data_IF_176058983631
#
_entry.id   IF_176058983631
#
_cell.length_a   1.000
_cell.length_b   1.000
_cell.length_c   1.000
_cell.angle_alpha   90.00
_cell.angle_beta   90.00
_cell.angle_gamma   90.00
#
_symmetry.space_group_name_H-M   'P 1'
#
loop_
_entity.id
_entity.type
_entity.pdbx_description
1 polymer ?
#
# COMPACT_ATOMS: atom_id res chain seq x y z
N UNK A 1 -10.66 5.19 22.21
CA UNK A 1 -11.29 4.87 21.37
C UNK A 1 -12.71 5.86 21.18
N UNK A 2 -12.95 6.33 19.91
CA UNK A 2 -14.16 7.27 19.98
C UNK A 2 -15.55 6.16 19.82
N UNK A 3 -15.45 5.55 19.15
CA UNK A 3 -16.57 4.91 19.41
C UNK A 3 -17.27 4.80 20.72
N UNK A 4 -16.65 4.16 21.82
CA UNK A 4 -16.54 4.34 23.43
C UNK A 4 -16.92 5.41 24.07
N UNK A 5 -16.14 6.81 23.46
CA UNK A 5 -16.10 7.88 24.31
C UNK A 5 -16.51 9.37 23.37
N UNK A 6 -17.33 9.20 22.73
CA UNK A 6 -17.78 10.27 21.30
C UNK A 6 -17.97 11.21 22.02
N UNK A 7 -18.25 11.38 22.70
CA UNK A 7 -18.34 13.30 23.36
C UNK A 7 -16.82 13.81 24.23
N UNK A 8 -16.10 13.00 24.75
CA UNK A 8 -14.67 13.25 25.26
C UNK A 8 -13.90 13.47 23.93
N UNK A 9 -13.64 13.05 22.81
CA UNK A 9 -13.29 12.68 21.41
C UNK A 9 -14.02 14.10 20.84
N UNK A 10 -15.24 14.34 20.68
CA UNK A 10 -15.57 15.63 20.31
C UNK A 10 -15.09 16.48 20.77
N UNK A 11 -14.98 16.61 22.25
CA UNK A 11 -14.50 18.06 22.95
C UNK A 11 -13.03 18.04 22.61
N UNK A 12 -12.47 16.93 22.89
CA UNK A 12 -10.90 17.50 22.31
C UNK A 12 -10.40 18.13 20.93
N UNK A 13 -11.58 17.61 19.86
CA UNK A 13 -11.40 18.58 18.45
C UNK A 13 -11.51 19.58 18.47
N UNK A 14 -12.62 20.50 19.48
CA UNK A 14 -12.79 21.84 19.80
C UNK A 14 -11.58 22.50 20.52
N UNK A 15 -10.68 22.32 21.17
CA UNK A 15 -9.76 22.58 22.17
C UNK A 15 -9.02 23.40 21.27
N UNK A 16 -8.90 24.90 21.51
CA UNK A 16 -7.79 25.79 21.12
C UNK A 16 -6.29 25.45 20.88
N UNK A 17 -6.01 24.58 21.99
CA UNK A 17 -4.75 23.97 22.17
C UNK A 17 -4.20 22.38 21.31
N UNK A 18 -5.28 21.92 20.88
CA UNK A 18 -4.69 20.91 19.96
C UNK A 18 -4.74 21.30 18.37
N UNK A 19 -3.08 21.78 18.20
CA UNK A 19 -2.68 22.00 16.75
C UNK A 19 -3.05 21.18 15.67
N UNK A 20 -2.90 20.26 16.10
CA UNK A 20 -2.57 18.75 15.34
C UNK A 20 -3.72 17.48 15.76
N UNK A 21 -4.21 16.86 14.56
CA UNK A 21 -5.29 16.03 14.56
C UNK A 21 -4.74 14.65 13.46
N UNK A 22 -4.23 13.93 14.15
CA UNK A 22 -3.62 12.53 12.79
C UNK A 22 -4.99 11.39 12.84
N UNK A 23 -5.13 11.57 11.68
CA UNK A 23 -6.11 10.10 10.69
C UNK A 23 -5.92 9.36 10.41
N UNK A 24 -5.82 7.94 11.21
CA UNK A 24 -5.72 6.55 10.34
C UNK A 24 -6.27 5.72 10.65
N UNK A 25 -7.33 5.70 9.45
CA UNK A 25 -8.90 4.90 8.87
C UNK A 25 -8.65 3.76 8.22
N UNK A 26 -7.87 3.58 7.56
CA UNK A 26 -7.34 2.81 6.32
C UNK A 26 -8.61 2.85 5.24
N UNK A 27 -8.15 2.43 4.14
CA UNK A 27 -8.83 2.62 2.63
C UNK A 27 -10.53 2.68 2.55
N UNK A 28 -11.05 2.27 3.39
CA UNK A 28 -12.28 1.97 3.71
C UNK A 28 -13.14 3.00 4.78
N UNK A 29 -12.19 3.69 5.39
CA UNK A 29 -12.53 4.87 5.96
C UNK A 29 -12.66 5.82 5.45
N UNK A 30 -12.67 6.07 3.92
CA UNK A 30 -13.17 6.83 3.25
C UNK A 30 -14.08 6.78 2.41
N UNK A 31 -14.85 5.69 2.48
CA UNK A 31 -16.46 5.52 1.84
C UNK A 31 -17.41 6.64 2.25
N UNK A 32 -18.07 6.59 1.41
CA UNK A 32 -19.37 7.68 1.64
C UNK A 32 -20.15 6.95 3.06
N UNK A 33 -20.49 7.98 3.89
CA UNK A 33 -21.14 6.80 5.57
C UNK A 33 -20.29 6.73 5.83
N UNK A 34 -18.92 6.90 5.92
CA UNK A 34 -17.76 6.79 6.95
C UNK A 34 -18.07 7.41 7.96
N UNK A 35 -18.06 7.02 9.00
CA UNK A 35 -18.27 7.99 10.75
C UNK A 35 -17.29 8.89 11.18
N UNK A 36 -16.09 8.41 10.48
CA UNK A 36 -14.73 9.61 10.63
C UNK A 36 -15.21 11.14 9.64
N UNK A 37 -16.25 11.15 8.56
CA UNK A 37 -16.63 12.58 8.42
C UNK A 37 -17.51 13.50 9.38
N UNK A 38 -18.64 12.50 10.00
CA UNK A 38 -19.54 12.77 11.04
C UNK A 38 -18.82 13.51 11.70
N UNK A 39 -17.80 12.69 12.31
CA UNK A 39 -16.97 12.97 13.88
C UNK A 39 -16.43 14.01 13.60
N UNK A 40 -15.48 14.25 12.72
CA UNK A 40 -14.74 15.36 12.28
C UNK A 40 -15.83 16.93 12.40
N UNK A 41 -16.81 16.67 11.27
CA UNK A 41 -17.94 17.39 11.00
C UNK A 41 -18.37 18.10 12.65
N UNK A 42 -18.73 16.77 13.41
CA UNK A 42 -19.11 17.38 14.75
C UNK A 42 -18.29 17.94 15.45
N UNK A 43 -16.92 17.46 15.61
CA UNK A 43 -16.00 18.16 16.34
C UNK A 43 -15.67 19.48 16.50
N UNK A 44 -15.30 19.83 14.43
CA UNK A 44 -15.07 21.02 14.29
C UNK A 44 -15.86 22.20 14.01
N UNK A 45 -17.93 22.01 14.11
CA UNK A 45 -18.29 22.82 13.79
C UNK A 45 -18.26 24.08 14.98
N UNK A 46 -18.14 24.07 15.98
CA UNK A 46 -17.91 25.16 17.16
C UNK A 46 -16.50 25.57 17.36
N UNK A 47 -15.45 24.88 16.46
CA UNK A 47 -13.88 25.06 16.36
C UNK A 47 -13.97 26.64 16.43
N UNK A 48 -13.05 27.72 16.56
CA UNK A 48 -12.41 29.01 16.11
C UNK A 48 -11.23 29.17 15.55
N UNK A 49 -10.50 28.24 16.22
CA UNK A 49 -8.97 28.36 15.65
C UNK A 49 -8.70 27.08 14.50
N UNK A 50 -7.61 27.54 13.99
CA UNK A 50 -6.88 27.14 12.27
C UNK A 50 -6.57 25.81 12.93
N UNK A 51 -6.45 24.23 12.70
CA UNK A 51 -5.83 22.84 12.62
C UNK A 51 -5.69 22.54 11.92
N UNK A 52 -4.32 21.69 11.93
CA UNK A 52 -3.73 20.80 10.76
C UNK A 52 -4.16 19.55 11.34
N UNK A 53 -4.70 18.91 10.09
CA UNK A 53 -5.55 17.35 10.32
C UNK A 53 -4.54 16.84 8.79
N UNK A 54 -3.58 15.77 9.74
CA UNK A 54 -2.55 15.29 9.18
C UNK A 54 -3.40 13.25 8.99
N UNK A 55 -3.24 13.01 7.67
CA UNK A 55 -3.85 12.01 7.17
C UNK A 55 -2.54 10.95 7.27
N UNK A 56 -2.75 9.71 7.58
CA UNK A 56 -1.46 9.17 8.37
C UNK A 56 -1.53 7.27 7.78
N UNK A 57 -2.79 7.48 6.85
CA UNK A 57 -3.16 5.98 5.41
C UNK A 57 -2.53 5.89 4.79
N UNK A 58 -1.88 4.53 4.49
CA UNK A 58 -1.40 4.58 3.48
C UNK A 58 -2.33 4.83 2.24
N UNK A 59 -2.25 5.58 1.35
CA UNK A 59 -2.83 6.65 0.27
C UNK A 59 -2.01 7.28 -0.09
N UNK A 60 -2.25 7.32 -2.06
CA UNK A 60 -1.45 8.44 -2.34
C UNK A 60 -1.92 10.08 -2.34
N UNK A 61 -1.26 10.64 -1.88
CA UNK A 61 -1.65 12.06 -1.55
C UNK A 61 -2.82 11.79 -0.89
N UNK A 62 -2.63 11.41 0.71
CA UNK A 62 -3.74 10.90 1.45
C UNK A 62 -4.18 12.19 1.71
N UNK A 63 -3.27 13.39 2.24
CA UNK A 63 -4.18 14.76 2.56
C UNK A 63 -5.42 15.21 2.01
N UNK A 64 -4.88 15.25 0.65
CA UNK A 64 -5.84 15.99 -0.58
C UNK A 64 -6.63 14.63 -0.25
N UNK A 65 -6.49 13.52 -0.66
CA UNK A 65 -7.37 12.58 -1.09
C UNK A 65 -9.02 12.50 0.15
N UNK A 66 -8.27 13.51 1.93
CA UNK A 66 -9.12 12.89 3.22
C UNK A 66 -9.77 14.28 3.12
N UNK A 67 -9.10 15.48 2.57
CA UNK A 67 -9.76 16.98 2.12
C UNK A 67 -10.85 16.95 1.03
N UNK A 68 -10.33 16.29 0.01
CA UNK A 68 -11.39 16.20 -0.85
C UNK A 68 -13.01 15.09 -0.33
N UNK A 69 -13.32 14.37 -0.11
CA UNK A 69 -14.09 13.42 0.54
C UNK A 69 -14.46 14.25 1.71
N UNK A 70 -14.17 14.44 2.76
CA UNK A 70 -14.51 15.47 3.81
C UNK A 70 -15.14 16.95 3.18
N UNK A 71 -14.89 17.61 2.48
CA UNK A 71 -15.60 18.57 1.65
C UNK A 71 -16.74 17.78 0.93
N UNK A 72 -16.74 16.86 0.27
CA UNK A 72 -17.99 16.13 -0.33
C UNK A 72 -18.99 16.25 0.69
N UNK A 73 -18.85 15.26 1.64
CA UNK A 73 -19.78 14.85 2.27
C UNK A 73 -20.16 16.18 3.32
N UNK A 74 -19.68 17.52 3.93
CA UNK A 74 -20.18 18.37 4.17
C UNK A 74 -21.33 19.08 3.30
N UNK A 75 -20.41 19.20 1.73
CA UNK A 75 -21.75 19.42 1.04
C UNK A 75 -23.31 18.66 0.64
N UNK A 76 -22.76 16.83 0.66
CA UNK A 76 -23.70 16.55 0.19
C UNK A 76 -24.52 16.47 1.93
N UNK A 77 -24.78 16.77 3.25
CA UNK A 77 -24.98 16.72 4.22
C UNK A 77 -25.56 18.25 4.86
N UNK A 78 -25.41 19.52 3.64
CA UNK A 78 -25.80 20.70 3.70
C UNK A 78 -25.76 21.40 4.52
N UNK A 79 -23.54 21.08 4.63
CA UNK A 79 -23.52 21.65 6.13
C UNK A 79 -22.15 23.14 4.97
N UNK A 80 -22.81 23.86 4.70
CA UNK A 80 -22.12 24.72 3.76
C UNK A 80 -21.35 25.87 4.42
N UNK A 81 -21.87 26.31 5.34
CA UNK A 81 -20.99 27.51 6.16
C UNK A 81 -19.75 26.77 7.26
N UNK A 82 -20.09 25.58 7.41
CA UNK A 82 -18.71 24.54 8.18
C UNK A 82 -17.75 24.27 6.56
N UNK A 83 -17.73 23.79 5.81
CA UNK A 83 -16.99 23.58 4.35
C UNK A 83 -16.31 24.83 3.87
N UNK A 84 -16.49 26.36 4.31
CA UNK A 84 -16.09 27.41 3.54
C UNK A 84 -14.91 27.72 5.15
N UNK A 85 -15.62 27.85 6.48
CA UNK A 85 -14.72 27.62 7.32
C UNK A 85 -13.63 26.46 7.22
N UNK A 86 -13.92 25.39 7.31
CA UNK A 86 -12.77 24.40 6.43
C UNK A 86 -11.68 24.70 5.76
N UNK A 87 -12.46 24.94 4.24
CA UNK A 87 -11.19 25.74 3.43
C UNK A 87 -10.16 27.04 4.38
N UNK A 88 -10.64 27.73 4.80
CA UNK A 88 -10.00 29.16 4.94
C UNK A 88 -9.13 28.41 6.23
N UNK A 89 -9.33 27.66 7.42
CA UNK A 89 -9.07 27.62 8.61
C UNK A 89 -8.32 26.02 8.77
N UNK A 90 -7.86 24.88 8.26
CA UNK A 90 -7.94 23.68 7.90
C UNK A 90 -6.89 23.38 6.63
N UNK A 91 -5.73 22.86 7.31
CA UNK A 91 -4.75 22.21 6.39
C UNK A 91 -4.73 21.06 6.44
N UNK A 92 -4.68 20.11 5.39
CA UNK A 92 -4.41 18.49 4.81
C UNK A 92 -3.39 18.45 4.38
N UNK A 93 -2.31 18.55 4.73
CA UNK A 93 -0.81 18.15 4.64
C UNK A 93 -0.90 16.31 4.33
N UNK A 94 -0.31 15.79 3.12
CA UNK A 94 0.18 14.62 2.79
C UNK A 94 1.33 14.19 3.70
N UNK A 95 1.01 12.89 3.87
CA UNK A 95 2.18 12.23 4.16
C UNK A 95 2.60 11.11 4.01
N UNK A 96 3.92 10.44 3.75
CA UNK A 96 4.09 9.52 3.70
C UNK A 96 4.42 8.33 4.94
N UNK A 97 3.83 7.51 5.27
CA UNK A 97 4.54 6.50 6.60
C UNK A 97 4.93 5.26 5.79
N UNK A 98 6.28 5.04 6.44
CA UNK A 98 6.41 3.69 6.14
C UNK A 98 7.86 2.91 7.57
N UNK A 99 6.50 2.03 7.82
CA UNK A 99 7.60 1.13 8.96
C UNK A 99 6.38 -0.44 8.83
N UNK A 100 7.41 -1.53 9.05
CA UNK A 100 6.51 -2.52 9.03
C UNK A 100 6.02 -2.91 10.03
N UNK A 101 4.70 -3.01 10.33
CA UNK A 101 4.04 -3.47 11.10
C UNK A 101 3.36 -5.04 11.40
N UNK A 102 3.62 -6.12 11.48
CA UNK A 102 3.09 -7.34 11.38
C UNK A 102 2.03 -7.97 12.30
N UNK A 103 1.16 -8.20 12.32
CA UNK A 103 -0.03 -8.79 13.34
C UNK A 103 0.94 -9.01 14.25
N UNK A 104 0.06 -7.94 15.52
CA UNK A 104 0.53 -8.58 16.77
C UNK A 104 -0.07 -10.07 17.73
N UNK A 105 0.74 -10.87 17.95
CA UNK A 105 0.70 -12.30 18.00
C UNK A 105 0.09 -12.05 19.42
N UNK A 106 -0.52 -13.36 20.05
CA UNK A 106 -0.92 -13.48 21.53
C UNK A 106 0.18 -13.96 22.28
N UNK A 107 1.26 -14.78 21.76
CA UNK A 107 2.53 -14.34 22.04
C UNK A 107 3.14 -13.22 22.50
N UNK A 108 3.43 -12.26 21.90
CA UNK A 108 3.53 -10.94 22.33
C UNK A 108 2.63 -10.31 23.13
N UNK A 109 1.66 -10.40 23.22
CA UNK A 109 0.62 -10.00 24.26
C UNK A 109 1.09 -10.43 25.51
N UNK A 110 1.17 -11.57 25.89
CA UNK A 110 1.68 -12.63 26.86
C UNK A 110 3.13 -11.81 27.37
N UNK A 111 3.66 -11.76 26.29
CA UNK A 111 5.12 -12.01 26.76
C UNK A 111 5.57 -10.05 27.29
N UNK A 112 4.98 -9.07 26.48
CA UNK A 112 4.24 -7.87 27.03
C UNK A 112 3.60 -7.83 28.15
N UNK A 113 2.64 -8.08 28.87
CA UNK A 113 1.98 -8.18 29.90
C UNK A 113 2.07 -9.03 30.99
N UNK A 114 3.92 -9.83 30.82
CA UNK A 114 4.71 -10.50 31.82
C UNK A 114 5.37 -9.26 32.19
N UNK A 115 6.01 -8.41 30.90
CA UNK A 115 7.39 -7.54 31.63
C UNK A 115 6.40 -6.29 31.96
N UNK A 116 5.31 -6.05 31.65
CA UNK A 116 4.93 -4.62 31.56
C UNK A 116 3.37 -5.26 31.84
N UNK A 117 2.75 -5.04 33.14
CA UNK A 117 1.43 -5.48 33.85
C UNK A 117 0.72 -4.27 33.59
N UNK A 118 -0.55 -4.87 32.37
CA UNK A 118 -1.78 -3.81 32.14
C UNK A 118 -1.67 -3.47 30.62
N UNK A 119 -0.26 -3.51 30.10
CA UNK A 119 -0.40 -3.10 29.01
C UNK A 119 0.11 -3.85 27.42
N UNK A 120 -0.54 -5.41 27.91
CA UNK A 120 -0.22 -6.60 26.68
C UNK A 120 -1.53 -6.47 25.47
N UNK A 121 -2.35 -5.84 26.03
CA UNK A 121 -3.42 -5.27 25.15
C UNK A 121 -2.85 -4.20 23.99
N UNK A 122 -2.10 -3.25 24.72
CA UNK A 122 -1.34 -2.50 23.44
C UNK A 122 -0.42 -2.98 22.59
N UNK A 123 -0.02 -3.93 22.78
CA UNK A 123 1.41 -4.62 22.40
C UNK A 123 1.27 -4.62 20.47
N UNK A 124 2.00 -4.00 20.30
CA UNK A 124 2.55 -3.85 18.79
C UNK A 124 4.19 -3.93 18.48
N UNK A 125 4.38 -5.29 17.93
CA UNK A 125 5.63 -5.47 16.90
C UNK A 125 5.78 -4.67 15.70
N UNK A 126 7.00 -4.03 15.41
CA UNK A 126 7.39 -3.04 14.61
C UNK A 126 9.10 -2.97 14.14
N UNK A 127 9.09 -3.11 13.06
CA UNK A 127 10.80 -3.18 13.19
C UNK A 127 11.87 -1.86 13.35
N UNK A 128 12.94 -1.70 13.42
CA UNK A 128 13.65 -0.67 13.63
C UNK A 128 13.46 0.66 12.70
N UNK A 129 13.62 0.11 11.41
CA UNK A 129 13.58 1.52 10.57
C UNK A 129 12.05 2.00 10.06
N UNK A 130 12.17 3.27 10.45
CA UNK A 130 10.84 4.48 10.41
C UNK A 130 11.31 5.42 9.37
N UNK A 131 10.02 5.67 8.66
CA UNK A 131 10.15 7.01 7.51
C UNK A 131 8.81 7.25 7.62
N UNK A 132 8.93 8.88 7.98
CA UNK A 132 7.35 9.81 7.90
C UNK A 132 8.18 11.09 7.74
N UNK A 133 7.56 10.96 6.10
CA UNK A 133 7.40 12.11 5.43
C UNK A 133 6.66 13.05 5.59
N UNK A 134 6.43 14.63 5.74
CA UNK A 134 5.18 15.02 6.18
C UNK A 134 5.05 16.60 4.83
N UNK A 135 4.39 16.79 4.45
CA UNK A 135 4.26 18.02 3.58
C UNK A 135 4.40 19.18 4.31
N UNK A 136 4.74 20.13 4.17
CA UNK A 136 5.27 21.69 4.83
C UNK A 136 4.07 22.33 4.04
N UNK A 137 2.84 21.62 5.04
CA UNK A 137 1.60 22.31 4.64
C UNK A 137 0.66 22.83 5.96
N UNK A 138 1.04 23.56 7.05
CA UNK A 138 0.07 23.93 8.38
C UNK A 138 -0.81 25.11 8.37
N UNK A 139 -1.50 24.78 9.31
CA UNK A 139 -2.71 25.54 9.60
C UNK A 139 -2.12 26.93 10.79
N UNK A 140 -1.56 26.06 11.57
CA UNK A 140 -0.71 27.06 12.53
C UNK A 140 0.43 26.21 13.29
N UNK A 141 0.83 26.64 14.18
CA UNK A 141 2.10 26.08 15.06
C UNK A 141 2.13 24.45 15.02
N UNK A 142 2.60 24.08 14.46
CA UNK A 142 3.12 22.70 14.20
C UNK A 142 4.38 21.98 14.89
N UNK A 143 3.94 20.65 15.81
CA UNK A 143 4.96 20.30 16.79
C UNK A 143 5.99 19.98 15.67
N UNK A 144 7.48 20.40 16.14
CA UNK A 144 8.90 20.30 15.54
C UNK A 144 8.97 18.64 15.63
N UNK A 145 8.62 17.59 14.76
CA UNK A 145 8.37 16.12 14.38
C UNK A 145 9.66 16.05 13.87
N UNK A 146 10.73 16.73 13.66
CA UNK A 146 12.13 16.61 13.13
C UNK A 146 12.89 16.35 14.16
N UNK A 147 12.78 16.60 14.98
CA UNK A 147 13.24 16.10 16.43
C UNK A 147 13.05 14.43 16.82
N UNK A 148 12.49 13.99 16.10
CA UNK A 148 12.11 12.56 16.40
C UNK A 148 12.51 11.90 15.01
N UNK A 149 13.01 12.49 13.80
CA UNK A 149 13.19 12.15 12.56
C UNK A 149 12.03 12.01 11.53
N UNK A 150 11.33 12.61 11.67
CA UNK A 150 10.07 12.88 10.74
C UNK A 150 11.04 14.81 9.83
N UNK A 151 10.42 13.50 8.15
CA UNK A 151 10.87 14.99 7.02
C UNK A 151 10.18 15.70 6.93
N UNK A 152 10.36 17.27 6.89
CA UNK A 152 9.28 18.04 5.80
C UNK A 152 9.53 18.50 5.21
N UNK A 153 8.63 18.44 3.88
CA UNK A 153 8.92 18.91 2.77
C UNK A 153 7.84 19.60 2.22
N UNK A 154 8.32 20.32 0.75
CA UNK A 154 7.56 20.95 -0.15
C UNK A 154 7.00 20.25 -1.23
N UNK A 155 7.74 19.23 -1.26
CA UNK A 155 6.95 18.20 -2.31
C UNK A 155 7.58 16.52 -2.04
N UNK A 156 6.14 16.22 -1.45
CA UNK A 156 5.82 14.23 -1.30
C UNK A 156 5.90 13.85 -2.51
N UNK A 157 6.11 14.25 -3.56
CA UNK A 157 6.12 12.88 -4.31
C UNK A 157 6.49 12.31 -4.70
N UNK A 158 8.18 12.49 -5.00
CA UNK A 158 9.28 11.71 -4.78
C UNK A 158 9.66 10.48 -3.92
N UNK A 159 9.24 10.53 -2.66
CA UNK A 159 8.87 9.72 -1.82
C UNK A 159 7.62 8.87 -1.67
N UNK A 160 6.54 9.02 -1.62
CA UNK A 160 5.50 8.19 -2.59
C UNK A 160 5.69 7.39 -3.32
N UNK A 161 6.28 8.41 -4.30
CA UNK A 161 6.28 7.27 -5.86
C UNK A 161 7.51 6.28 -5.63
N UNK A 162 8.55 6.59 -5.13
CA UNK A 162 9.75 5.80 -4.45
C UNK A 162 9.10 4.45 -3.63
N UNK A 163 8.62 4.45 -2.41
CA UNK A 163 7.73 4.02 -2.06
C UNK A 163 6.95 3.24 -2.38
N UNK A 164 5.39 3.37 -2.89
CA UNK A 164 4.93 2.60 -3.69
C UNK A 164 5.18 1.77 -4.61
N UNK A 165 6.19 1.78 -5.54
CA UNK A 165 6.92 1.47 -6.54
C UNK A 165 8.11 0.30 -6.41
N UNK A 166 8.79 0.78 -5.21
CA UNK A 166 10.44 -0.09 -4.91
C UNK A 166 9.74 -1.17 -3.81
N UNK A 167 9.17 -0.45 -2.47
CA UNK A 167 8.71 -1.07 -1.52
C UNK A 167 7.28 -2.10 -1.49
N UNK A 168 6.36 -1.60 -2.52
CA UNK A 168 4.85 -2.06 -2.17
C UNK A 168 4.56 -2.62 -3.51
N UNK A 169 5.59 -2.27 -4.54
CA UNK A 169 5.10 -2.87 -5.75
C UNK A 169 6.53 -4.10 -5.73
N UNK A 170 7.44 -4.24 -5.42
CA UNK A 170 8.17 -5.14 -5.22
C UNK A 170 7.78 -6.44 -4.19
N UNK A 171 7.49 -5.93 -2.90
CA UNK A 171 6.58 -7.03 -2.23
C UNK A 171 4.89 -7.71 -3.05
N UNK A 172 4.51 -6.74 -3.42
CA UNK A 172 3.67 -7.23 -4.34
C UNK A 172 4.18 -8.45 -5.41
N UNK A 173 5.49 -8.04 -6.14
CA UNK A 173 5.39 -8.75 -7.09
C UNK A 173 6.46 -10.14 -6.67
N UNK A 174 6.57 -10.30 -5.82
CA UNK A 174 7.74 -11.22 -5.23
C UNK A 174 6.62 -12.44 -4.30
N UNK A 175 5.37 -11.73 -4.05
CA UNK A 175 4.43 -12.58 -2.57
C UNK A 175 4.27 -14.08 -3.53
N UNK A 176 3.09 -13.40 -4.83
CA UNK A 176 3.42 -14.95 -5.20
C UNK A 176 3.70 -15.94 -5.85
N UNK A 177 5.14 -15.31 -6.24
CA UNK A 177 6.40 -16.40 -6.55
C UNK A 177 6.74 -17.00 -5.58
N UNK A 178 7.12 -16.71 -4.55
CA UNK A 178 7.43 -16.82 -2.85
C UNK A 178 6.14 -18.04 -2.78
N UNK A 179 4.80 -17.77 -2.46
CA UNK A 179 3.96 -18.57 -2.11
C UNK A 179 3.45 -19.77 -3.17
N UNK A 180 4.07 -19.73 -4.06
CA UNK A 180 3.92 -21.08 -5.27
C UNK A 180 5.09 -21.88 -5.16
N UNK A 181 6.15 -20.92 -4.48
CA UNK A 181 7.52 -21.71 -4.39
C UNK A 181 7.73 -22.69 -2.83
N UNK A 182 6.42 -22.27 -2.23
CA UNK A 182 6.03 -23.51 -1.12
C UNK A 182 6.27 -22.48 0.24
N UNK A 183 7.32 -21.20 0.73
CA UNK A 183 6.83 -20.20 1.47
C UNK A 183 5.88 -19.88 2.01
N UNK A 184 6.17 -19.85 3.00
CA UNK A 184 4.89 -19.71 4.03
C UNK A 184 5.38 -17.87 4.55
N UNK A 185 6.99 -17.73 4.26
CA UNK A 185 7.04 -15.95 5.17
C UNK A 185 7.44 -15.24 4.33
N UNK A 186 7.87 -13.98 4.21
CA UNK A 186 8.30 -13.10 3.16
C UNK A 186 9.73 -12.83 3.18
N UNK A 187 10.41 -13.16 4.66
CA UNK A 187 11.90 -13.45 5.11
C UNK A 187 12.43 -14.67 4.05
N UNK A 188 11.69 -15.71 4.42
CA UNK A 188 12.29 -17.18 3.72
C UNK A 188 12.29 -16.59 2.24
N UNK A 189 10.98 -15.45 1.22
CA UNK A 189 11.30 -15.57 -0.15
C UNK A 189 12.75 -14.89 0.08
N UNK A 190 13.07 -13.80 0.05
CA UNK A 190 13.67 -12.84 0.13
C UNK A 190 15.48 -13.52 1.13
N UNK A 191 15.32 -14.63 1.43
CA UNK A 191 16.79 -15.34 1.70
C UNK A 191 17.12 -16.20 0.63
N UNK A 192 16.24 -16.44 -0.26
CA UNK A 192 16.38 -17.61 -0.89
C UNK A 192 16.99 -16.69 -2.49
N UNK A 193 18.35 -17.27 -2.62
CA UNK A 193 19.11 -16.58 -3.69
C UNK A 193 18.19 -16.75 -5.10
N UNK A 194 17.43 -17.33 -5.05
CA UNK A 194 16.78 -17.02 -6.98
C UNK A 194 15.67 -15.94 -6.96
N UNK A 195 15.15 -15.69 -5.88
CA UNK A 195 13.71 -14.56 -5.08
C UNK A 195 14.46 -13.48 -5.60
N UNK A 196 16.18 -13.63 -4.51
CA UNK A 196 16.34 -12.41 -3.84
C UNK A 196 17.02 -11.70 -5.69
N UNK A 197 17.49 -12.92 -6.66
CA UNK A 197 18.36 -12.47 -8.03
C UNK A 197 17.10 -11.70 -8.51
N UNK A 198 15.80 -11.78 -8.37
CA UNK A 198 14.60 -11.60 -9.27
C UNK A 198 14.08 -10.33 -8.62
N UNK A 199 14.64 -10.49 -7.40
CA UNK A 199 14.06 -8.82 -6.82
C UNK A 199 14.60 -7.46 -7.54
N UNK A 200 16.11 -8.03 -7.48
CA UNK A 200 16.83 -7.10 -8.02
C UNK A 200 17.23 -6.86 -9.18
N UNK A 201 16.82 -8.18 -10.05
CA UNK A 201 16.48 -7.71 -11.80
C UNK A 201 15.41 -6.73 -11.75
N UNK A 202 14.36 -7.04 -11.13
CA UNK A 202 12.69 -6.63 -11.27
C UNK A 202 13.22 -4.86 -10.74
N UNK A 203 13.90 -4.67 -9.54
CA UNK A 203 14.21 -3.54 -9.41
C UNK A 203 14.91 -2.33 -9.77
N UNK A 204 16.30 -2.79 -10.78
CA UNK A 204 17.71 -2.33 -10.76
C UNK A 204 17.02 -2.13 -12.38
N UNK A 205 16.33 -3.13 -13.53
CA UNK A 205 15.97 -3.83 -14.53
C UNK A 205 14.63 -2.64 -14.86
N UNK A 206 13.70 -2.58 -14.45
CA UNK A 206 12.23 -2.48 -14.52
C UNK A 206 11.44 -1.14 -13.95
N UNK A 207 11.95 -1.42 -11.99
CA UNK A 207 11.31 -0.65 -11.75
C UNK A 207 12.09 0.78 -11.36
N UNK A 208 13.47 0.90 -11.20
CA UNK A 208 14.19 2.18 -10.96
C UNK A 208 14.13 2.66 -12.08
N UNK A 209 14.61 2.50 -13.35
CA UNK A 209 14.57 3.16 -14.73
C UNK A 209 12.79 3.77 -15.08
N UNK A 210 12.06 3.00 -14.35
CA UNK A 210 10.32 3.84 -14.65
C UNK A 210 10.07 5.00 -13.58
N UNK A 211 10.82 5.14 -12.89
CA UNK A 211 10.90 5.61 -11.81
C UNK A 211 11.15 7.59 -12.53
N UNK A 212 10.86 8.51 -12.70
CA UNK A 212 11.15 9.81 -13.41
C UNK A 212 11.07 10.72 -11.97
N UNK A 213 12.38 12.23 -12.50
CA UNK A 213 12.28 13.25 -11.60
C UNK A 213 13.67 13.14 -10.75
N UNK A 214 14.15 14.08 -10.41
CA UNK A 214 14.97 14.19 -9.07
C UNK A 214 14.17 14.24 -8.05
N UNK A 215 15.38 12.88 -7.39
CA UNK A 215 15.16 12.40 -6.02
C UNK A 215 16.28 13.13 -4.92
N UNK A 216 15.26 13.67 -3.82
CA UNK A 216 16.14 13.90 -2.64
C UNK A 216 16.81 13.11 -1.73
N UNK A 217 17.29 11.77 -2.38
CA UNK A 217 18.04 10.57 -1.60
C UNK A 217 18.61 9.84 -2.95
N UNK A 218 18.89 8.92 -2.52
CA UNK A 218 19.89 7.77 -3.62
C UNK A 218 19.19 6.75 -3.45
N UNK A 219 18.50 6.64 -4.57
CA UNK A 219 17.59 5.35 -4.68
C UNK A 219 17.83 3.91 -4.35
N UNK A 220 19.29 3.53 -5.21
CA UNK A 220 19.83 2.69 -4.77
C UNK A 220 20.08 2.10 -3.58
N UNK A 221 20.64 3.08 -2.43
CA UNK A 221 20.81 2.89 -1.17
C UNK A 221 19.09 2.97 -0.60
N UNK A 222 18.09 3.39 -1.16
CA UNK A 222 16.72 2.75 -0.57
C UNK A 222 16.76 1.47 -1.03
N UNK A 223 16.85 0.85 -2.11
CA UNK A 223 16.82 -0.45 -2.54
C UNK A 223 17.14 -1.21 -1.68
N UNK A 224 18.65 -1.19 -1.49
CA UNK A 224 19.40 -2.00 -0.82
C UNK A 224 18.88 -1.92 0.92
N UNK A 225 17.78 -0.99 1.26
CA UNK A 225 17.27 -0.85 2.32
C UNK A 225 16.37 -1.50 2.62
N UNK A 226 15.37 -1.26 1.76
CA UNK A 226 14.27 -2.35 1.68
C UNK A 226 14.49 -3.80 1.26
N UNK A 227 15.69 -4.62 0.79
CA UNK A 227 15.99 -5.70 0.73
C UNK A 227 16.65 -6.16 2.33
N UNK A 228 17.01 -5.18 2.85
CA UNK A 228 17.72 -5.56 4.22
C UNK A 228 16.18 -6.26 4.68
N UNK A 229 15.34 -5.13 5.13
CA UNK A 229 14.29 -4.96 5.83
C UNK A 229 12.84 -6.59 5.26
N UNK A 230 13.13 -6.37 4.04
CA UNK A 230 12.48 -7.72 3.63
C UNK A 230 13.46 -9.45 4.37
N UNK A 231 14.53 -9.29 4.20
CA UNK A 231 14.89 -10.53 4.32
C UNK A 231 15.43 -10.46 6.58
N UNK A 232 14.63 -9.53 6.91
CA UNK A 232 14.83 -9.32 8.33
C UNK A 232 14.08 -10.64 9.29
N UNK A 233 14.47 -11.84 9.20
CA UNK A 233 13.34 -12.71 10.04
C UNK A 233 12.97 -12.84 11.77
N UNK A 234 13.23 -11.71 12.12
CA UNK A 234 12.34 -10.93 13.14
C UNK A 234 11.35 -10.10 13.24
N UNK A 235 10.76 -10.15 11.96
CA UNK A 235 9.71 -9.35 11.72
C UNK A 235 9.21 -9.59 10.12
N UNK A 236 8.66 -10.71 11.12
CA UNK A 236 7.95 -12.06 10.18
C UNK A 236 6.10 -11.48 9.06
N UNK A 237 6.49 -11.63 7.86
CA UNK A 237 5.04 -11.32 7.27
C UNK A 237 4.71 -12.52 6.47
N UNK A 238 3.80 -12.83 6.68
CA UNK A 238 3.11 -13.93 6.56
C UNK A 238 2.50 -13.76 4.54
N UNK A 239 3.05 -14.67 3.99
CA UNK A 239 2.24 -14.78 2.53
C UNK A 239 1.08 -14.61 2.08
N UNK A 240 0.31 -15.22 3.12
CA UNK A 240 -0.96 -15.34 3.13
C UNK A 240 -1.50 -14.07 3.14
N UNK A 241 -1.04 -12.91 4.26
CA UNK A 241 -1.35 -11.80 4.18
C UNK A 241 -1.48 -11.30 2.96
N UNK A 242 0.33 -11.08 2.53
CA UNK A 242 0.52 -10.33 1.49
C UNK A 242 -0.15 -10.12 0.17
N UNK A 243 -0.62 -11.61 -0.09
CA UNK A 243 -1.00 -12.04 -1.73
C UNK A 243 -2.67 -11.83 -1.50
N UNK A 244 -3.19 -11.12 -0.32
CA UNK A 244 -4.46 -10.76 -0.61
C UNK A 244 -4.46 -9.16 -1.42
N UNK A 245 -5.72 -9.13 -2.27
CA UNK A 245 -6.39 -7.56 -2.76
C UNK A 245 -5.53 -7.72 -3.46
N UNK A 246 -4.76 -8.74 -4.56
CA UNK A 246 -3.84 -8.67 -5.85
C UNK A 246 -4.32 -8.01 -6.75
N UNK A 247 -5.66 -7.57 -7.25
CA UNK A 247 -6.48 -7.16 -8.25
C UNK A 247 -6.35 -5.42 -8.12
N UNK A 248 -6.43 -4.93 -6.69
CA UNK A 248 -5.80 -3.74 -6.01
C UNK A 248 -4.63 -3.19 -6.12
N UNK A 249 -3.73 -4.20 -5.90
CA UNK A 249 -2.67 -4.16 -5.46
C UNK A 249 -1.56 -4.07 -6.60
N UNK A 250 -1.89 -5.00 -7.67
CA UNK A 250 -0.97 -4.93 -9.09
C UNK A 250 -1.44 -3.75 -9.72
N UNK A 251 -3.05 -3.03 -9.80
CA UNK A 251 -3.23 -1.64 -10.19
C UNK A 251 -2.56 -1.15 -9.74
N UNK A 252 -2.82 -0.41 -8.45
CA UNK A 252 -1.74 0.61 -8.09
C UNK A 252 -0.32 0.18 -7.60
N UNK A 253 0.50 -0.62 -7.50
CA UNK A 253 1.83 -0.56 -7.38
C UNK A 253 2.73 -1.11 -8.51
N UNK A 254 2.06 -1.71 -9.40
CA UNK A 254 2.87 -2.33 -10.13
C UNK A 254 2.70 -1.66 -11.88
N UNK A 255 1.18 -1.68 -11.83
CA UNK A 255 0.92 -1.23 -13.46
C UNK A 255 1.83 0.20 -14.04
N UNK A 256 1.60 1.49 -12.74
CA UNK A 256 2.60 2.25 -13.20
C UNK A 256 3.57 2.12 -13.50
N UNK A 257 5.13 1.24 -12.96
CA UNK A 257 6.12 0.87 -13.82
C UNK A 257 6.33 0.11 -14.48
N UNK A 258 5.08 -0.56 -15.00
CA UNK A 258 4.77 -1.43 -15.97
C UNK A 258 4.62 -0.43 -17.45
N UNK A 259 3.77 0.49 -17.18
CA UNK A 259 3.23 1.57 -17.83
C UNK A 259 4.30 2.11 -18.78
N UNK A 260 5.37 2.71 -17.70
CA UNK A 260 6.14 3.90 -18.12
C UNK A 260 7.38 2.93 -18.56
N UNK A 261 7.88 1.38 -18.66
CA UNK A 261 8.43 1.08 -19.43
C UNK A 261 8.02 0.37 -20.55
N UNK A 262 6.71 0.42 -20.74
CA UNK A 262 6.61 0.23 -22.20
C UNK A 262 6.50 1.66 -22.66
N UNK A 263 6.13 2.61 -22.40
CA UNK A 263 6.02 3.95 -22.88
C UNK A 263 7.93 4.47 -23.58
N UNK A 264 8.71 3.36 -22.65
CA UNK A 264 10.12 3.59 -22.50
C UNK A 264 10.80 2.65 -24.28
N UNK A 265 9.87 1.69 -24.22
CA UNK A 265 10.15 0.83 -25.37
C UNK A 265 10.70 -0.47 -25.19
N UNK A 266 10.47 -0.53 -23.99
CA UNK A 266 11.30 -1.77 -23.13
C UNK A 266 10.41 -2.99 -22.53
N UNK A 267 11.19 -4.15 -22.60
CA UNK A 267 10.05 -5.16 -22.46
C UNK A 267 10.36 -5.98 -20.90
N UNK A 268 9.27 -5.85 -20.10
CA UNK A 268 9.19 -5.52 -18.37
C UNK A 268 9.44 -7.21 -18.04
N UNK A 269 9.85 -7.73 -18.60
CA UNK A 269 9.98 -9.21 -18.38
C UNK A 269 9.43 -9.53 -16.71
N UNK A 270 10.60 -8.98 -16.33
CA UNK A 270 10.03 -9.86 -14.27
C UNK A 270 8.48 -8.63 -13.83
N UNK A 271 8.47 -8.03 -14.70
CA UNK A 271 7.04 -7.39 -14.29
C UNK A 271 5.93 -8.73 -14.69
N UNK A 272 6.27 -8.65 -15.91
CA UNK A 272 5.11 -9.89 -16.56
C UNK A 272 5.49 -11.05 -15.45
N UNK A 273 6.85 -11.89 -15.37
CA UNK A 273 6.52 -13.00 -14.70
C UNK A 273 5.98 -12.81 -13.36
N UNK A 274 5.85 -11.34 -12.45
CA UNK A 274 5.34 -11.33 -11.77
C UNK A 274 3.85 -11.58 -11.55
N UNK A 275 3.08 -10.83 -12.29
CA UNK A 275 1.89 -10.68 -13.19
C UNK A 275 1.31 -12.43 -13.45
N UNK A 276 2.10 -12.98 -13.93
CA UNK A 276 2.06 -14.73 -14.05
C UNK A 276 1.95 -15.28 -12.73
N UNK A 277 2.69 -14.99 -12.20
CA UNK A 277 2.55 -15.67 -10.64
C UNK A 277 1.06 -15.29 -10.30
N UNK A 278 0.79 -14.23 -9.78
CA UNK A 278 -0.34 -13.46 -9.36
C UNK A 278 -1.35 -14.56 -10.24
N UNK A 279 -1.57 -14.42 -11.75
CA UNK A 279 -2.43 -15.15 -12.41
C UNK A 279 -2.55 -16.78 -12.36
N UNK A 280 -1.36 -17.45 -12.11
CA UNK A 280 -1.40 -18.77 -11.46
C UNK A 280 -1.76 -19.53 -10.06
N UNK A 281 -1.50 -18.38 -9.23
CA UNK A 281 -1.62 -18.78 -7.51
C UNK A 281 -3.70 -18.31 -7.84
N UNK A 282 -3.78 -17.44 -8.74
CA UNK A 282 -5.18 -16.50 -8.74
C UNK A 282 -6.13 -18.18 -9.14
N UNK A 283 -5.14 -18.42 -10.09
CA UNK A 283 -6.46 -19.63 -10.56
C UNK A 283 -6.12 -21.36 -10.04
N UNK A 284 -5.33 -21.28 -9.20
CA UNK A 284 -4.98 -22.83 -8.40
C UNK A 284 -6.30 -22.45 -7.30
N UNK A 285 -6.28 -21.17 -6.75
CA UNK A 285 -7.23 -20.96 -6.02
C UNK A 285 -8.84 -21.16 -6.59
N UNK A 286 -9.21 -20.58 -7.75
CA UNK A 286 -10.66 -20.68 -8.34
C UNK A 286 -10.63 -22.29 -8.66
N UNK A 287 -9.34 -22.53 -8.88
CA UNK A 287 -9.82 -23.81 -9.09
C UNK A 287 -10.03 -25.32 -7.56
N UNK A 288 -9.72 -24.61 -6.51
CA UNK A 288 -10.19 -24.99 -4.87
C UNK A 288 -8.89 -25.71 -4.38
N UNK A 289 -7.62 -25.54 -4.52
CA UNK A 289 -6.55 -25.54 -3.99
C UNK A 289 -6.51 -25.21 -3.04
N UNK A 290 -6.41 -26.71 -1.70
CA UNK A 290 -7.04 -25.94 -0.35
C UNK A 290 -5.37 -25.45 -0.01
N UNK A 291 -4.22 -25.69 -0.26
CA UNK A 291 -3.05 -25.08 0.02
C UNK A 291 -2.82 -23.46 0.26
N UNK A 292 -3.55 -22.88 -0.86
CA UNK A 292 -3.85 -21.14 -0.87
C UNK A 292 -5.00 -20.83 -0.42
N UNK A 293 -4.57 -20.04 0.09
CA UNK A 293 -5.27 -19.11 0.80
C UNK A 293 -5.63 -17.55 0.38
N UNK A 294 -6.87 -17.29 -0.02
CA UNK A 294 -6.92 -15.83 -1.09
C UNK A 294 -8.10 -15.18 -0.56
N UNK A 295 -8.05 -14.06 -0.21
CA UNK A 295 -8.64 -13.01 0.18
C UNK A 295 -8.26 -11.76 -1.16
N UNK A 296 -9.73 -11.75 -2.22
CA UNK A 296 -9.81 -10.80 -3.00
C UNK A 296 -11.10 -10.47 -3.29
N UNK A 297 -11.37 -9.19 -2.43
CA UNK A 297 -12.54 -8.63 -2.67
C UNK A 297 -13.33 -8.30 -4.12
N UNK A 298 -12.53 -7.90 -5.23
CA UNK A 298 -12.55 -7.91 -6.19
C UNK A 298 -12.87 -9.39 -6.96
N UNK A 299 -12.96 -10.75 -6.40
CA UNK A 299 -13.19 -11.67 -6.81
C UNK A 299 -14.07 -11.72 -8.32
N UNK A 300 -15.05 -11.16 -7.78
CA UNK A 300 -16.28 -11.10 -9.24
C UNK A 300 -15.99 -10.26 -10.57
N UNK A 301 -15.22 -9.77 -10.43
CA UNK A 301 -14.47 -9.68 -11.29
C UNK A 301 -13.15 -10.47 -12.14
N UNK A 302 -12.06 -10.74 -11.10
CA UNK A 302 -11.40 -11.54 -11.49
C UNK A 302 -11.72 -12.63 -11.89
N UNK A 303 -12.62 -13.80 -11.00
CA UNK A 303 -12.73 -14.94 -11.25
C UNK A 303 -12.88 -15.54 -12.55
N UNK A 304 -14.13 -14.63 -13.57
CA UNK A 304 -14.24 -14.75 -15.33
C UNK A 304 -12.65 -15.02 -15.89
N UNK A 305 -12.03 -13.78 -15.64
CA UNK A 305 -10.40 -13.96 -16.27
C UNK A 305 -9.69 -15.02 -16.03
N UNK A 306 -9.72 -15.89 -15.17
CA UNK A 306 -8.99 -16.78 -14.89
C UNK A 306 -9.65 -18.27 -15.15
N UNK A 307 -10.75 -18.11 -15.73
CA UNK A 307 -11.85 -19.52 -16.63
C UNK A 307 -10.51 -20.24 -17.77
N UNK A 308 -10.77 -21.67 -18.23
CA UNK A 308 -9.75 -21.88 -18.88
C UNK A 308 -10.28 -21.29 -20.36
N UNK A 309 -9.41 -20.90 -21.52
CA UNK A 309 -9.46 -20.39 -22.46
C UNK A 309 -9.50 -18.30 -22.11
N UNK A 310 -9.37 -17.84 -21.20
CA UNK A 310 -9.97 -16.49 -20.63
C UNK A 310 -8.41 -15.81 -21.01
N UNK A 311 -7.51 -16.58 -21.38
CA UNK A 311 -6.40 -15.56 -21.12
C UNK A 311 -6.40 -14.19 -22.24
N UNK A 312 -6.85 -14.32 -22.86
CA UNK A 312 -6.88 -13.22 -24.00
C UNK A 312 -7.98 -12.02 -23.35
N UNK A 313 -9.32 -12.46 -22.88
CA UNK A 313 -9.94 -11.60 -21.82
C UNK A 313 -9.11 -11.18 -20.65
N UNK A 314 -8.44 -11.91 -19.32
CA UNK A 314 -7.41 -11.22 -18.69
C UNK A 314 -6.27 -10.19 -19.54
N UNK A 315 -5.26 -10.64 -20.56
CA UNK A 315 -4.57 -9.64 -20.96
C UNK A 315 -5.11 -8.03 -21.42
N UNK A 316 -6.59 -8.28 -21.74
CA UNK A 316 -7.14 -7.55 -22.63
C UNK A 316 -7.28 -6.63 -21.64
N UNK A 317 -7.66 -7.03 -20.19
CA UNK A 317 -9.08 -6.09 -19.43
C UNK A 317 -8.68 -4.97 -19.03
N UNK A 318 -9.31 -3.92 -18.84
CA UNK A 318 -9.15 -2.49 -19.10
C UNK A 318 -9.63 -2.23 -17.30
N UNK A 319 -9.88 -2.69 -16.68
CA UNK A 319 -10.24 -2.90 -15.15
C UNK A 319 -8.88 -3.00 -14.93
N UNK A 320 -7.77 -4.09 -15.07
CA UNK A 320 -7.01 -4.42 -14.79
C UNK A 320 -5.71 -3.44 -14.99
N UNK A 321 -5.72 -3.10 -16.49
CA UNK A 321 -4.59 -2.68 -16.60
C UNK A 321 -4.72 -1.41 -17.62
N UNK A 322 -5.66 -0.76 -16.79
CA UNK A 322 -6.12 0.52 -17.75
C UNK A 322 -6.19 0.42 -19.40
N UNK A 323 -5.39 2.06 -19.67
CA UNK A 323 -5.60 1.60 -21.03
C UNK A 323 -4.47 0.85 -22.09
N UNK A 324 -3.27 0.48 -21.07
CA UNK A 324 -2.12 -0.45 -21.51
C UNK A 324 -2.39 -1.28 -22.97
N UNK A 325 -3.28 -1.90 -22.71
CA UNK A 325 -3.79 -2.94 -23.64
C UNK A 325 -3.93 -2.78 -25.17
N UNK A 326 -4.93 -1.11 -25.17
CA UNK A 326 -5.41 -0.61 -25.99
C UNK A 326 -3.83 0.56 -26.87
N UNK A 327 -2.98 1.18 -26.04
CA UNK A 327 -2.20 1.87 -26.21
C UNK A 327 -0.65 0.37 -26.51
N UNK A 328 -0.49 -0.31 -26.22
CA UNK A 328 0.54 -1.02 -26.14
C UNK A 328 0.22 -2.62 -27.02
N UNK A 329 0.48 -3.04 -28.33
CA UNK A 329 -0.10 -4.32 -28.52
C UNK A 329 0.95 -5.78 -28.14
N UNK A 330 2.30 -5.29 -28.17
CA UNK A 330 3.45 -5.74 -27.45
C UNK A 330 2.87 -6.62 -26.14
N UNK A 331 2.56 -5.39 -25.35
CA UNK A 331 2.22 -6.10 -23.73
C UNK A 331 1.05 -7.00 -23.64
N UNK A 332 0.36 -7.31 -24.16
CA UNK A 332 -1.08 -8.18 -24.61
C UNK A 332 -0.48 -9.35 -25.59
N UNK A 333 0.43 -9.31 -26.43
CA UNK A 333 1.05 -10.73 -26.81
C UNK A 333 2.17 -10.75 -26.27
N UNK A 334 3.22 -10.26 -25.28
CA UNK A 334 3.96 -10.67 -24.55
C UNK A 334 3.93 -11.41 -23.79
N UNK A 335 2.71 -11.07 -22.62
CA UNK A 335 1.76 -11.22 -21.48
C UNK A 335 1.06 -12.87 -21.60
N UNK A 336 0.83 -12.97 -23.01
CA UNK A 336 -0.30 -14.25 -23.50
C UNK A 336 0.47 -15.00 -23.81
N UNK A 337 2.06 -14.58 -24.39
CA UNK A 337 3.19 -15.96 -24.64
C UNK A 337 3.84 -16.45 -23.26
N UNK A 338 3.91 -15.71 -22.16
CA UNK A 338 4.10 -15.98 -20.98
C UNK A 338 3.17 -16.68 -19.94
N UNK A 339 2.00 -16.37 -20.10
CA UNK A 339 0.75 -16.87 -19.32
C UNK A 339 0.43 -18.29 -20.14
N UNK A 340 0.49 -18.49 -21.38
CA UNK A 340 0.51 -20.21 -22.11
C UNK A 340 1.70 -20.92 -22.33
N UNK A 341 2.56 -20.55 -21.97
CA UNK A 341 4.02 -21.01 -21.72
C UNK A 341 3.82 -22.22 -20.69
N UNK A 342 3.55 -23.54 -21.48
CA UNK A 342 4.17 -24.79 -20.43
C UNK A 342 5.05 -25.08 -19.40
N UNK A 343 6.44 -23.85 -20.38
CA UNK A 343 7.89 -23.70 -19.47
C UNK A 343 7.36 -23.14 -18.19
N UNK A 344 6.86 -21.91 -17.92
CA UNK A 344 6.70 -21.28 -17.07
C UNK A 344 5.98 -21.43 -15.86
N UNK A 345 4.76 -22.50 -16.11
CA UNK A 345 3.95 -24.02 -15.50
C UNK A 345 4.72 -24.46 -14.64
N UNK A 346 5.69 -25.00 -15.73
CA UNK A 346 6.65 -26.40 -15.21
C UNK A 346 7.95 -25.57 -14.10
N UNK A 347 8.58 -24.33 -14.75
CA UNK A 347 9.41 -23.35 -14.35
C UNK A 347 8.88 -23.18 -12.54
N UNK A 348 7.75 -22.81 -12.44
CA UNK A 348 6.99 -22.90 -11.49
C UNK A 348 7.32 -24.19 -10.24
N UNK A 349 6.58 -24.95 -10.73
CA UNK A 349 6.81 -26.41 -10.52
C UNK A 349 7.56 -26.95 -10.08
N UNK A 350 8.87 -26.59 -10.44
CA UNK A 350 10.56 -27.19 -10.61
C UNK A 350 10.81 -25.86 -9.19
N UNK A 351 10.65 -24.99 -9.07
CA UNK A 351 10.76 -24.27 -7.77
C UNK A 351 10.25 -24.55 -6.76
N UNK A 352 9.05 -25.06 -7.00
CA UNK A 352 7.97 -25.45 -5.95
C UNK A 352 8.25 -27.21 -5.43
N UNK A 353 8.74 -27.39 -6.06
CA UNK A 353 9.53 -29.48 -6.12
C UNK A 353 10.80 -29.57 -6.03
N UNK A 354 11.67 -28.27 -5.45
CA UNK A 354 13.17 -28.84 -5.59
C UNK A 354 13.18 -27.66 -4.43
#
# INVERSE_FOLDING_TARGET
>A
DWTKNRTIAKHMLTLPSVHLITVTVTESGYAPGSPLFEYLACGLRNRKTPVTILCCDNIRQNGLALETQFLAYLYHTNQHELAVWIRENVKFPSCMVDRITPRTTDALREDVERRFPGYGYNAVQTEEYRQWIIEDNFASDFPDLTQVGAVITKDIEPYEETKIRILNGGHTSLAYLGALSGYNTFDEVMNDPTHRRHFKQLQHGEIIPSIEGDLPFDIYEYVDKVEERFSNATNVDELDRICMDGFTKFHTFVVPSLQKCLEQGKKPINIYKSIAAWYIYSRRFARGCKKIKYNEPNWTLLEPLLRDGAVDAFVSNERLWGDIPKKFISFTRDLKTILLSQTYEHEIDLLVNN
#
